data_IF_225003138812
#
_entry.id   IF_225003138812
#
_cell.length_a   1.000
_cell.length_b   1.000
_cell.length_c   1.000
_cell.angle_alpha   90.00
_cell.angle_beta   90.00
_cell.angle_gamma   90.00
#
_symmetry.space_group_name_H-M   'P 1'
#
loop_
_entity.id
_entity.type
_entity.pdbx_description
1 polymer ?
#
# COMPACT_ATOMS: atom_id res chain seq x y z
N UNK A 1 17.15 16.66 17.20
CA UNK A 1 17.85 16.07 15.41
C UNK A 1 18.03 13.95 15.47
N UNK A 2 18.72 13.97 16.11
CA UNK A 2 18.92 12.01 16.62
C UNK A 2 17.67 11.36 17.01
N UNK A 3 17.09 12.11 18.12
CA UNK A 3 16.46 10.95 19.14
C UNK A 3 15.52 11.29 18.32
N UNK A 4 15.00 12.12 17.39
CA UNK A 4 13.62 12.04 16.76
C UNK A 4 13.66 11.61 15.30
N UNK A 5 15.10 11.29 15.09
CA UNK A 5 15.36 10.62 13.77
C UNK A 5 15.24 9.16 14.07
N UNK A 6 15.57 8.65 15.15
CA UNK A 6 15.56 7.25 16.09
C UNK A 6 14.38 7.03 16.16
N UNK A 7 13.48 7.88 16.63
CA UNK A 7 11.91 7.42 17.27
C UNK A 7 11.09 7.29 15.87
N UNK A 8 11.64 8.38 14.90
CA UNK A 8 10.68 7.64 13.44
C UNK A 8 11.10 6.85 12.51
N UNK A 9 12.20 6.20 12.34
CA UNK A 9 12.62 4.95 12.28
C UNK A 9 11.86 3.55 12.82
N UNK A 10 11.82 4.09 14.17
CA UNK A 10 11.40 2.88 14.56
C UNK A 10 9.70 2.87 14.57
N UNK A 11 9.05 3.52 14.55
CA UNK A 11 7.66 3.93 14.20
C UNK A 11 7.65 3.43 12.62
N UNK A 12 8.29 4.22 11.91
CA UNK A 12 8.22 3.33 10.29
C UNK A 12 8.78 1.99 10.12
N UNK A 13 9.22 1.90 10.70
CA UNK A 13 9.99 -0.07 10.86
C UNK A 13 8.35 -0.49 10.94
N UNK A 14 7.80 -0.33 12.20
CA UNK A 14 6.43 -1.04 12.29
C UNK A 14 5.22 -1.26 11.23
N UNK A 15 5.38 -0.57 9.85
CA UNK A 15 4.37 -0.57 8.82
C UNK A 15 3.83 -1.82 8.50
N UNK A 16 4.63 -2.78 8.55
CA UNK A 16 3.76 -4.64 7.82
C UNK A 16 3.20 -4.79 9.03
N UNK A 17 3.79 -4.52 10.41
CA UNK A 17 2.95 -5.88 11.60
C UNK A 17 2.17 -4.41 12.50
N UNK A 18 2.40 -3.30 12.30
CA UNK A 18 1.76 -2.57 13.45
C UNK A 18 -0.07 -2.70 13.14
N UNK A 19 -0.42 -1.65 14.20
CA UNK A 19 -2.01 -1.85 14.01
C UNK A 19 -2.53 -0.58 13.31
N UNK A 20 -3.84 -0.19 13.60
CA UNK A 20 -4.25 1.32 13.00
C UNK A 20 -3.49 2.20 14.20
N UNK A 21 -2.74 2.48 15.25
CA UNK A 21 -2.25 3.34 15.78
C UNK A 21 -0.84 3.51 15.40
N UNK A 22 -0.81 3.35 14.02
CA UNK A 22 0.76 3.81 13.14
C UNK A 22 0.22 3.39 11.41
N UNK A 23 1.30 4.21 11.07
CA UNK A 23 0.68 4.66 10.01
C UNK A 23 1.36 3.22 9.05
N UNK A 24 0.59 1.87 9.46
CA UNK A 24 0.51 0.53 8.93
C UNK A 24 -0.02 -0.01 7.20
N UNK A 25 0.49 -0.82 7.04
CA UNK A 25 0.18 -1.75 6.30
C UNK A 25 -1.80 -1.74 6.13
N UNK A 26 -2.30 -2.40 7.58
CA UNK A 26 -3.29 -2.63 7.66
C UNK A 26 -4.65 -1.16 7.93
N UNK A 27 -3.78 0.28 8.33
CA UNK A 27 -4.44 1.02 8.23
C UNK A 27 -4.79 1.47 6.83
N UNK A 28 -3.64 1.21 6.29
CA UNK A 28 -3.68 2.05 4.87
C UNK A 28 -5.31 0.82 3.94
N UNK A 29 -4.86 -0.14 4.25
CA UNK A 29 -6.17 -1.07 3.73
C UNK A 29 -7.85 -0.55 4.62
N UNK A 30 -7.90 -0.55 5.70
CA UNK A 30 -9.00 -0.11 6.31
C UNK A 30 -9.20 1.52 5.53
N UNK A 31 -8.16 2.38 5.20
CA UNK A 31 -8.84 3.54 4.60
C UNK A 31 -8.94 3.16 3.07
N UNK A 32 -8.40 2.12 2.29
CA UNK A 32 -9.34 1.87 0.89
C UNK A 32 -10.11 1.19 0.85
N UNK A 33 -10.83 0.90 2.25
CA UNK A 33 -11.95 0.41 1.57
C UNK A 33 -12.89 1.41 1.49
N UNK A 34 -12.84 2.88 2.13
CA UNK A 34 -14.20 3.49 2.21
C UNK A 34 -13.42 4.87 0.37
N UNK A 35 -12.85 3.73 -0.71
CA UNK A 35 -12.70 4.16 -1.41
C UNK A 35 -13.73 4.37 -2.79
N UNK A 36 -15.03 4.94 -3.26
CA UNK A 36 -15.48 4.81 -3.87
C UNK A 36 -15.38 4.03 -5.62
N UNK A 37 -13.99 3.79 -5.86
CA UNK A 37 -13.37 3.44 -7.31
C UNK A 37 -13.02 1.63 -6.67
N UNK A 38 -12.56 0.98 -7.63
CA UNK A 38 -12.49 -0.02 -7.84
C UNK A 38 -10.97 -0.22 -7.11
N UNK A 39 -10.19 -0.72 -6.41
CA UNK A 39 -8.99 -0.67 -5.69
C UNK A 39 -8.32 -2.07 -6.58
N UNK A 40 -7.57 -2.01 -7.34
CA UNK A 40 -6.72 -3.51 -8.03
C UNK A 40 -5.50 -3.36 -7.14
N UNK A 41 -5.78 -4.51 -6.60
CA UNK A 41 -4.11 -4.84 -6.07
C UNK A 41 -3.15 -5.99 -6.78
N UNK A 42 -1.94 -5.38 -6.51
CA UNK A 42 -0.98 -6.64 -7.01
C UNK A 42 -0.22 -6.26 -6.08
N UNK A 43 0.67 -7.59 -5.58
CA UNK A 43 1.06 -8.22 -3.98
C UNK A 43 2.49 -8.66 -4.34
N UNK A 44 2.26 -9.56 -5.61
CA UNK A 44 3.50 -10.45 -6.21
C UNK A 44 4.46 -9.95 -6.84
N UNK A 45 5.83 -10.37 -6.55
CA UNK A 45 7.08 -9.75 -7.28
C UNK A 45 7.06 -10.25 -8.11
N UNK A 46 6.60 -9.81 -9.28
CA UNK A 46 6.73 -9.94 -10.98
C UNK A 46 7.14 -8.29 -11.38
N UNK A 47 7.91 -8.57 -12.57
CA UNK A 47 8.55 -7.31 -13.49
C UNK A 47 7.43 -6.15 -13.67
N UNK A 48 8.03 -5.09 -13.56
CA UNK A 48 7.00 -4.11 -14.10
C UNK A 48 6.44 -4.00 -15.60
N UNK A 49 6.98 -4.68 -16.57
CA UNK A 49 6.04 -4.59 -17.75
C UNK A 49 5.10 -5.72 -17.18
N UNK A 50 4.67 -7.05 -16.78
CA UNK A 50 3.65 -7.54 -16.34
C UNK A 50 2.76 -6.91 -15.43
N UNK A 51 3.40 -5.67 -14.22
CA UNK A 51 2.09 -5.07 -13.62
C UNK A 51 1.93 -3.93 -14.25
N UNK A 52 2.38 -3.73 -15.33
CA UNK A 52 1.87 -2.53 -16.44
C UNK A 52 0.54 -2.87 -16.80
N UNK A 53 0.89 -4.45 -17.41
CA UNK A 53 -0.07 -5.47 -18.60
C UNK A 53 -0.85 -5.50 -18.03
N UNK A 54 -1.49 -6.03 -16.42
CA UNK A 54 -2.28 -6.45 -15.38
C UNK A 54 -3.25 -4.93 -15.49
N UNK A 55 -2.57 -3.45 -15.13
CA UNK A 55 -3.08 -2.47 -15.14
C UNK A 55 -4.26 -2.41 -16.35
N UNK A 56 -3.18 -2.55 -17.17
CA UNK A 56 -4.10 -1.72 -18.78
C UNK A 56 -5.38 -2.83 -19.13
N UNK A 57 -5.06 -4.10 -18.66
CA UNK A 57 -5.99 -5.10 -19.20
C UNK A 57 -7.48 -4.88 -18.05
N UNK A 58 -7.12 -4.40 -16.40
CA UNK A 58 -7.87 -4.15 -15.31
C UNK A 58 -9.27 -2.62 -15.62
N UNK A 59 -8.23 -2.03 -16.86
CA UNK A 59 -8.73 -0.66 -17.44
C UNK A 59 -9.79 -0.74 -17.96
N UNK A 60 -9.75 -1.58 -19.44
CA UNK A 60 -10.06 -2.25 -20.84
C UNK A 60 -11.19 -3.22 -20.57
N UNK A 61 -11.64 -4.04 -19.30
CA UNK A 61 -12.35 -4.57 -19.13
C UNK A 61 -13.65 -3.71 -18.26
N UNK A 62 -13.33 -2.25 -17.68
CA UNK A 62 -13.81 -1.58 -17.13
C UNK A 62 -15.39 -0.60 -18.21
N UNK A 63 -14.40 -0.82 -19.46
CA UNK A 63 -15.68 -0.12 -20.60
C UNK A 63 -16.25 -1.22 -21.07
#
# INVERSE_FOLDING_TARGET
MYKSHIEFMQWAAKYDSGDLDVRSKKLHYEWMKNLECKVFKIEEDIEVEEKVKRVIKAIDKTN
#
